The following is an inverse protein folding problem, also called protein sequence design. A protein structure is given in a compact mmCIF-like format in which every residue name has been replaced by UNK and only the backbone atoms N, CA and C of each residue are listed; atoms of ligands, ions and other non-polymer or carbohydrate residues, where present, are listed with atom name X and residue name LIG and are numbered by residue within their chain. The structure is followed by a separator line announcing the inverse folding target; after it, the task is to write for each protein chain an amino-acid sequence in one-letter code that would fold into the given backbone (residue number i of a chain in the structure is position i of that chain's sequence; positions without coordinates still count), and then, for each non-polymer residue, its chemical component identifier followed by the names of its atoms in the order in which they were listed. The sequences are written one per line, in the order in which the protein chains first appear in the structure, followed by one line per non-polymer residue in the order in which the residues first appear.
data_IF_550029957621
#
_entry.id   IF_550029957621
#
_cell.length_a   1.000
_cell.length_b   1.000
_cell.length_c   1.000
_cell.angle_alpha   90.00
_cell.angle_beta   90.00
_cell.angle_gamma   90.00
#
_symmetry.space_group_name_H-M   'P 1'
#
loop_
_entity.id
_entity.type
_entity.pdbx_description
1 polymer ?
#
# COMPACT_ATOMS: atom_id res chain seq x y z
N UNK A 1 22.08 -14.04 37.94
CA UNK A 1 20.93 -12.97 37.88
C UNK A 1 20.97 -11.87 37.53
N UNK A 2 22.00 -10.89 37.23
CA UNK A 2 22.53 -9.54 36.80
C UNK A 2 22.48 -9.43 34.93
N UNK A 3 22.65 -10.72 34.59
CA UNK A 3 23.26 -10.71 32.97
C UNK A 3 21.81 -10.97 32.27
N UNK A 4 20.79 -11.58 32.89
CA UNK A 4 19.55 -12.37 32.39
C UNK A 4 18.56 -10.94 31.95
N UNK A 5 19.12 -9.61 32.71
CA UNK A 5 18.26 -8.39 32.28
C UNK A 5 18.80 -7.78 31.19
N UNK A 6 20.26 -8.20 30.96
CA UNK A 6 20.52 -7.42 29.67
C UNK A 6 20.73 -8.33 28.47
N UNK A 7 20.50 -9.84 28.58
CA UNK A 7 20.16 -10.44 27.47
C UNK A 7 18.58 -10.02 26.68
N UNK A 8 17.71 -10.08 27.60
CA UNK A 8 16.47 -9.06 26.78
C UNK A 8 16.58 -7.85 26.28
N UNK A 9 17.47 -7.16 26.69
CA UNK A 9 17.19 -5.85 25.96
C UNK A 9 17.98 -5.53 24.77
N UNK A 10 18.34 -6.76 24.12
CA UNK A 10 19.27 -7.33 23.16
C UNK A 10 17.99 -7.63 21.80
N UNK A 11 16.44 -7.79 22.31
CA UNK A 11 15.94 -8.79 21.56
C UNK A 11 14.89 -8.15 20.95
N UNK A 12 14.87 -6.46 21.31
CA UNK A 12 13.87 -5.69 20.46
C UNK A 12 14.28 -4.25 19.16
N UNK A 13 15.45 -5.36 18.37
CA UNK A 13 15.24 -5.06 16.90
C UNK A 13 14.53 -5.70 16.21
N UNK A 14 13.08 -5.86 16.94
CA UNK A 14 12.32 -6.66 15.65
C UNK A 14 11.79 -5.38 14.63
N UNK A 15 12.82 -5.98 13.77
CA UNK A 15 12.37 -5.12 12.14
C UNK A 15 10.22 -5.45 12.40
N UNK A 16 9.58 -5.04 12.26
CA UNK A 16 8.78 -4.63 11.68
C UNK A 16 8.26 -5.42 10.31
N UNK A 17 8.01 -6.67 10.57
CA UNK A 17 8.34 -7.47 8.62
C UNK A 17 7.16 -6.79 7.97
N UNK A 18 7.46 -6.38 6.42
CA UNK A 18 5.95 -5.65 5.93
C UNK A 18 5.05 -6.32 5.70
N UNK A 19 3.90 -6.40 6.25
CA UNK A 19 3.13 -7.18 5.99
C UNK A 19 2.27 -6.90 5.22
N UNK A 20 2.68 -6.29 3.80
CA UNK A 20 2.40 -5.99 2.44
C UNK A 20 3.35 -6.28 1.28
N UNK A 21 3.01 -6.75 0.54
CA UNK A 21 3.56 -7.09 -1.08
C UNK A 21 3.08 -6.50 -1.89
N UNK A 22 3.40 -5.56 -2.75
CA UNK A 22 2.83 -4.88 -3.74
C UNK A 22 3.66 -4.77 -4.82
N UNK A 23 3.79 -5.18 -6.14
CA UNK A 23 4.11 -4.65 -7.98
C UNK A 23 3.49 -3.72 -8.20
N UNK A 24 3.94 -2.74 -8.42
CA UNK A 24 3.68 -1.60 -9.06
C UNK A 24 4.12 -1.51 -9.95
N UNK A 25 2.64 -1.27 -11.03
CA UNK A 25 2.93 -0.92 -12.92
C UNK A 25 2.40 0.04 -12.92
N UNK A 26 3.54 1.27 -14.11
CA UNK A 26 2.79 2.47 -14.64
C UNK A 26 2.67 2.50 -15.72
N UNK A 27 1.01 2.75 -16.46
CA UNK A 27 1.18 2.79 -18.20
C UNK A 27 1.30 4.21 -17.83
N UNK A 28 2.21 5.01 -18.83
CA UNK A 28 2.24 6.33 -19.13
C UNK A 28 1.85 6.77 -20.26
N UNK A 29 1.36 7.25 -20.49
CA UNK A 29 0.53 8.03 -22.33
C UNK A 29 1.23 9.15 -22.46
N UNK A 30 1.76 9.78 -22.72
CA UNK A 30 3.33 10.92 -22.73
C UNK A 30 2.15 11.84 -24.83
N UNK A 31 1.57 12.71 -23.98
CA UNK A 31 1.11 13.59 -25.65
C UNK A 31 2.34 15.34 -25.58
N UNK A 32 1.87 15.61 -26.48
CA UNK A 32 2.47 17.58 -26.80
C UNK A 32 2.89 18.05 -25.16
N UNK A 33 1.20 18.41 -24.71
CA UNK A 33 0.56 18.75 -23.56
C UNK A 33 0.91 18.28 -22.50
N UNK A 34 0.42 17.44 -22.86
CA UNK A 34 -0.20 16.08 -21.02
C UNK A 34 0.39 15.04 -21.41
N UNK A 35 0.28 14.38 -20.03
CA UNK A 35 0.55 13.09 -19.39
C UNK A 35 -0.07 12.94 -18.44
N UNK A 36 -0.53 11.44 -18.89
CA UNK A 36 -1.74 10.53 -18.61
C UNK A 36 -0.90 9.43 -17.77
N UNK A 37 -1.16 9.22 -16.15
CA UNK A 37 -0.26 8.19 -15.92
C UNK A 37 -1.20 6.85 -15.40
N UNK A 38 -1.52 5.93 -15.56
CA UNK A 38 -2.52 4.59 -14.49
C UNK A 38 -1.25 4.23 -13.55
N UNK A 39 -1.98 3.83 -12.67
CA UNK A 39 -1.01 3.12 -11.34
C UNK A 39 -1.83 1.79 -11.34
N UNK A 40 -0.97 0.86 -11.50
CA UNK A 40 -2.01 -0.77 -11.04
C UNK A 40 -0.97 -0.76 -9.80
N UNK A 41 -1.63 -1.57 -8.87
CA UNK A 41 -1.29 -2.29 -7.76
C UNK A 41 -1.28 -3.55 -7.25
N UNK A 42 -0.52 -4.36 -7.76
CA UNK A 42 -0.74 -5.68 -7.14
C UNK A 42 -0.28 -6.41 -6.42
N UNK A 43 -1.43 -6.68 -5.11
CA UNK A 43 -0.88 -7.24 -4.38
C UNK A 43 -0.52 -8.85 -4.50
N UNK A 44 -0.06 -9.25 -2.84
CA UNK A 44 0.43 -10.68 -2.72
C UNK A 44 -1.38 -11.17 -2.26
N UNK A 45 -1.14 -12.89 -2.33
CA UNK A 45 -2.17 -13.59 -2.18
C UNK A 45 -2.21 -13.31 -0.64
N UNK A 46 -1.61 -13.13 0.36
CA UNK A 46 -1.92 -12.94 1.94
C UNK A 46 -2.65 -11.16 2.07
N UNK A 47 -1.89 -10.83 1.50
CA UNK A 47 -2.37 -8.84 1.35
C UNK A 47 -4.31 -9.17 0.88
N UNK A 48 -4.40 -9.32 -0.51
CA UNK A 48 -5.55 -9.58 -0.86
C UNK A 48 -6.71 -10.73 -0.13
N UNK A 49 -6.16 -11.70 0.78
CA UNK A 49 -6.91 -12.38 1.31
C UNK A 49 -7.58 -11.17 2.55
N UNK A 50 -6.71 -10.65 3.25
CA UNK A 50 -6.64 -9.49 4.56
C UNK A 50 -8.04 -8.64 3.89
N UNK A 51 -7.81 -7.71 2.89
CA UNK A 51 -8.62 -6.79 2.03
C UNK A 51 -9.86 -7.58 2.02
N UNK A 52 -9.94 -8.42 1.46
CA UNK A 52 -10.96 -9.64 1.17
C UNK A 52 -12.17 -9.52 2.91
N UNK A 53 -10.87 -10.18 3.68
CA UNK A 53 -11.76 -10.39 4.81
C UNK A 53 -12.16 -9.02 5.26
N UNK A 54 -11.62 -8.03 5.87
CA UNK A 54 -12.21 -6.96 5.78
C UNK A 54 -13.00 -5.99 5.10
N UNK A 55 -13.02 -6.00 3.86
CA UNK A 55 -13.72 -5.29 2.83
C UNK A 55 -15.00 -6.13 2.27
N UNK A 56 -14.96 -7.79 2.37
CA UNK A 56 -16.42 -8.06 1.56
C UNK A 56 -17.54 -8.02 2.72
N UNK A 57 -18.27 -7.17 2.90
CA UNK A 57 -19.01 -7.51 3.79
C UNK A 57 -20.28 -7.84 3.28
N UNK A 58 -20.70 -8.58 2.51
CA UNK A 58 -22.01 -9.62 1.77
C UNK A 58 -21.45 -11.11 1.56
N UNK A 59 -20.17 -11.06 1.81
CA UNK A 59 -18.89 -12.15 1.87
C UNK A 59 -19.60 -13.59 0.81
N UNK A 60 -19.22 -12.71 -0.35
CA UNK A 60 -19.42 -13.60 -1.67
C UNK A 60 -17.73 -14.02 -2.55
N UNK A 61 -16.53 -13.62 -1.99
CA UNK A 61 -15.37 -13.51 -2.20
C UNK A 61 -15.17 -12.88 -3.17
N UNK A 62 -15.78 -11.66 -3.56
CA UNK A 62 -15.35 -10.47 -4.71
C UNK A 62 -15.64 -9.43 -4.00
N UNK A 63 -14.84 -8.54 -4.20
CA UNK A 63 -15.22 -6.59 -3.70
C UNK A 63 -16.09 -6.19 -4.93
N UNK A 64 -17.61 -5.90 -4.61
CA UNK A 64 -18.15 -5.22 -5.75
C UNK A 64 -18.00 -3.86 -5.80
N UNK A 65 -18.64 -3.23 -6.61
CA UNK A 65 -17.97 -2.07 -6.67
C UNK A 65 -18.26 -0.59 -5.59
N UNK A 66 -19.04 -0.96 -4.85
CA UNK A 66 -19.53 -0.24 -3.46
C UNK A 66 -18.63 -0.43 -2.70
N UNK A 67 -18.00 -2.00 -2.39
CA UNK A 67 -17.00 -1.99 -1.53
C UNK A 67 -15.79 -1.59 -2.23
N UNK A 68 -15.57 -1.25 -3.54
CA UNK A 68 -13.97 -1.29 -3.73
C UNK A 68 -14.11 0.24 -3.82
N UNK A 69 -15.17 0.91 -3.87
CA UNK A 69 -15.00 2.35 -3.42
C UNK A 69 -15.22 2.70 -1.49
N UNK A 70 -15.34 2.00 -0.86
CA UNK A 70 -15.36 2.12 0.15
C UNK A 70 -13.82 1.69 0.72
N UNK A 71 -13.07 0.60 0.11
CA UNK A 71 -11.54 0.38 0.30
C UNK A 71 -10.60 1.52 -0.31
N UNK A 72 -11.50 2.04 -0.87
CA UNK A 72 -10.29 2.72 -1.67
C UNK A 72 -10.15 4.20 -0.69
N UNK A 73 -11.54 4.73 -0.66
CA UNK A 73 -11.63 5.96 0.69
C UNK A 73 -10.86 5.70 2.00
N UNK A 74 -10.87 4.29 2.75
CA UNK A 74 -10.44 4.27 3.91
C UNK A 74 -9.25 4.15 3.97
N UNK A 75 -8.43 2.89 2.33
CA UNK A 75 -6.91 2.34 2.70
C UNK A 75 -6.32 3.28 1.70
N UNK A 76 -6.65 3.43 0.90
CA UNK A 76 -5.77 4.26 -0.39
C UNK A 76 -5.29 5.54 -0.33
N UNK A 77 -7.28 6.44 -0.37
CA UNK A 77 -6.81 7.89 -0.09
C UNK A 77 -5.76 8.45 0.82
N UNK A 78 -5.63 7.23 1.76
CA UNK A 78 -4.66 8.06 3.13
C UNK A 78 -3.55 7.80 2.23
N UNK A 79 -2.96 7.10 1.76
CA UNK A 79 -1.61 6.18 1.07
C UNK A 79 -1.11 7.46 0.57
N UNK A 80 -1.88 8.67 0.09
CA UNK A 80 -1.77 10.13 -0.87
C UNK A 80 -0.59 11.00 0.13
N UNK A 81 -1.28 11.03 1.63
CA UNK A 81 -0.49 11.91 3.03
C UNK A 81 0.68 11.20 2.72
N UNK A 82 1.03 9.93 3.10
CA UNK A 82 2.23 9.27 3.25
C UNK A 82 3.06 9.13 2.24
N UNK A 83 2.76 9.09 1.04
CA UNK A 83 3.44 8.96 -0.05
C UNK A 83 3.97 7.31 0.03
N UNK A 84 2.83 6.57 0.41
CA UNK A 84 3.40 4.92 0.36
C UNK A 84 3.08 3.84 -1.43
N UNK A 85 4.23 3.48 -1.60
CA UNK A 85 4.00 2.84 -2.75
C UNK A 85 4.32 3.36 -4.25
N UNK A 86 3.87 4.61 -4.32
CA UNK A 86 4.67 6.07 -5.35
C UNK A 86 4.66 7.20 -4.58
N UNK A 87 5.88 7.68 -5.29
CA UNK A 87 6.35 9.01 -5.17
C UNK A 87 6.70 9.76 -6.33
N UNK A 88 5.65 10.45 -7.17
CA UNK A 88 6.28 10.91 -8.36
C UNK A 88 7.11 12.34 -8.34
N UNK A 89 8.50 12.33 -9.07
CA UNK A 89 8.83 13.22 -9.26
C UNK A 89 8.76 13.69 -10.82
N UNK A 90 8.97 15.27 -10.72
CA UNK A 90 9.59 16.39 -12.51
C UNK A 90 10.39 16.44 -11.83
N UNK A 91 11.90 16.34 -12.58
CA UNK A 91 13.23 16.72 -12.59
C UNK A 91 13.25 16.26 -10.60
N UNK A 92 13.50 17.48 -10.02
CA UNK A 92 13.65 17.66 -8.57
C UNK A 92 12.32 17.97 -7.83
N UNK A 93 11.61 18.41 -8.57
CA UNK A 93 10.39 18.55 -7.78
C UNK A 93 9.22 17.43 -7.61
N UNK A 94 8.63 16.97 -6.25
CA UNK A 94 7.63 16.05 -5.90
C UNK A 94 6.58 16.39 -6.40
N UNK A 95 5.37 15.92 -7.14
CA UNK A 95 4.55 15.70 -7.61
C UNK A 95 3.38 15.78 -6.22
N UNK A 96 2.39 16.31 -6.38
CA UNK A 96 1.12 16.04 -5.47
C UNK A 96 0.45 15.35 -6.51
N UNK A 97 0.04 13.72 -5.95
CA UNK A 97 -1.20 13.41 -6.23
C UNK A 97 -2.48 13.92 -5.16
#
# INVERSE_FOLDING_TARGET
MKYILILSFLYTLLFSHPHVFVDVKFDIVINQNSSDMDVYWYFDEMTSSLLLMDFDQNRNNKLEKEEIAFLKQESFDNLKEFNYYISPHQKNKKLKF
#
